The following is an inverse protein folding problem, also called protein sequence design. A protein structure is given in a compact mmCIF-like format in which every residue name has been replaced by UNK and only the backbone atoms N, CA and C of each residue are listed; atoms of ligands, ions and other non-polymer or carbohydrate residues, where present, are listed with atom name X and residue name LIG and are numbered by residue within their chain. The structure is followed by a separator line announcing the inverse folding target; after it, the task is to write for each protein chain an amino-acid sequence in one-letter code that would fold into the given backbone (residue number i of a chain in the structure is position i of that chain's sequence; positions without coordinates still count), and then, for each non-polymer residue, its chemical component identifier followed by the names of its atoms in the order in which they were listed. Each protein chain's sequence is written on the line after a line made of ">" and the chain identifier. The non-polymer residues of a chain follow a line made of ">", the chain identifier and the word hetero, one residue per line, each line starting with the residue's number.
data_IF_316358662266
#
_entry.id   IF_316358662266
#
_cell.length_a   1.000
_cell.length_b   1.000
_cell.length_c   1.000
_cell.angle_alpha   90.00
_cell.angle_beta   90.00
_cell.angle_gamma   90.00
#
_symmetry.space_group_name_H-M   'P 1'
#
loop_
_entity.id
_entity.type
_entity.pdbx_description
1 polymer ?
#
# COMPACT_ATOMS: atom_id res chain seq x y z
N UNK A 1 1.22 -27.04 -19.32
CA UNK A 1 0.34 -25.85 -19.06
C UNK A 1 -0.50 -25.81 -18.11
N UNK A 2 -0.59 -25.47 -17.23
CA UNK A 2 -1.87 -25.18 -16.01
C UNK A 2 -2.89 -24.80 -16.76
N UNK A 3 -3.88 -25.30 -16.80
CA UNK A 3 -5.00 -24.81 -18.27
C UNK A 3 -6.23 -24.57 -17.79
N UNK A 4 -6.56 -24.16 -16.21
CA UNK A 4 -7.60 -23.82 -15.44
C UNK A 4 -7.01 -22.25 -14.87
N UNK A 5 -7.92 -21.17 -14.52
CA UNK A 5 -8.06 -20.13 -13.25
C UNK A 5 -7.34 -21.02 -11.75
N UNK A 6 -7.93 -21.99 -11.78
CA UNK A 6 -7.78 -22.85 -10.51
C UNK A 6 -6.23 -23.06 -10.42
N UNK A 7 -5.78 -23.85 -11.37
CA UNK A 7 -4.31 -23.98 -11.26
C UNK A 7 -3.50 -23.04 -11.44
N UNK A 8 -3.97 -21.65 -11.88
CA UNK A 8 -3.04 -20.20 -11.79
C UNK A 8 -3.34 -19.85 -10.55
N UNK A 9 -4.06 -20.15 -9.22
CA UNK A 9 -4.76 -19.53 -8.14
C UNK A 9 -3.68 -20.37 -7.30
N UNK A 10 -3.75 -21.94 -8.02
CA UNK A 10 -3.08 -22.38 -7.08
C UNK A 10 -1.49 -22.72 -7.44
N UNK A 11 -0.57 -22.52 -8.20
CA UNK A 11 0.73 -21.67 -8.12
C UNK A 11 0.80 -20.47 -7.81
N UNK A 12 0.01 -19.36 -7.86
CA UNK A 12 0.43 -18.47 -6.90
C UNK A 12 0.46 -18.60 -5.25
N UNK A 13 -0.70 -19.37 -5.05
CA UNK A 13 -0.39 -20.15 -3.34
C UNK A 13 0.95 -20.36 -3.17
N UNK A 14 1.13 -21.33 -3.80
CA UNK A 14 2.45 -22.17 -3.81
C UNK A 14 3.43 -21.08 -3.73
N UNK A 15 3.53 -20.25 -4.82
CA UNK A 15 4.75 -18.91 -5.05
C UNK A 15 4.50 -18.02 -3.69
N UNK A 16 3.11 -17.90 -3.18
CA UNK A 16 3.37 -17.21 -2.13
C UNK A 16 3.73 -17.89 -0.84
N UNK A 17 3.84 -19.25 -0.46
CA UNK A 17 3.88 -20.31 0.66
C UNK A 17 5.81 -20.23 0.62
N UNK A 18 5.90 -20.34 -0.47
CA UNK A 18 7.26 -20.26 -0.87
C UNK A 18 8.29 -19.01 -0.02
N UNK A 19 7.66 -17.55 -0.82
CA UNK A 19 7.81 -16.82 -0.13
C UNK A 19 8.26 -16.46 0.51
N UNK A 20 6.94 -16.54 1.41
CA UNK A 20 6.95 -16.51 3.31
C UNK A 20 8.31 -17.32 4.10
N UNK A 21 8.34 -18.28 3.63
CA UNK A 21 9.86 -19.42 4.11
C UNK A 21 11.17 -18.45 3.56
N UNK A 22 11.03 -18.30 2.31
CA UNK A 22 12.18 -17.85 2.40
C UNK A 22 12.43 -16.24 3.17
N UNK A 23 11.47 -15.45 3.60
CA UNK A 23 11.30 -14.07 3.67
C UNK A 23 11.71 -14.68 5.06
N UNK A 24 11.41 -15.43 6.30
CA UNK A 24 11.92 -15.62 7.15
C UNK A 24 13.53 -16.26 7.43
N UNK A 25 13.76 -16.62 6.53
CA UNK A 25 14.94 -17.40 6.16
C UNK A 25 16.48 -16.32 6.12
N UNK A 26 15.52 -15.71 5.01
CA UNK A 26 16.96 -14.82 4.30
C UNK A 26 17.43 -13.58 5.01
N UNK A 27 16.60 -13.14 5.97
CA UNK A 27 16.96 -11.66 6.43
C UNK A 27 15.73 -10.69 5.85
N UNK A 28 15.31 -10.82 4.47
CA UNK A 28 14.89 -10.07 3.97
C UNK A 28 13.27 -9.26 4.06
N UNK A 29 13.22 -9.59 5.53
CA UNK A 29 12.13 -8.74 5.49
C UNK A 29 12.05 -7.27 5.73
N UNK A 30 12.77 -6.73 6.34
CA UNK A 30 13.25 -5.05 6.06
C UNK A 30 12.81 -4.49 4.56
N UNK A 31 12.95 -5.60 3.59
CA UNK A 31 12.82 -5.62 1.93
C UNK A 31 11.07 -5.46 1.98
N UNK A 32 10.54 -6.43 2.42
CA UNK A 32 9.29 -6.63 2.65
C UNK A 32 8.20 -5.72 3.19
N UNK A 33 8.98 -5.00 4.42
CA UNK A 33 8.49 -4.07 4.88
C UNK A 33 8.40 -2.50 4.11
N UNK A 34 9.27 -2.53 3.32
CA UNK A 34 9.40 -1.34 2.85
C UNK A 34 8.53 -1.57 1.59
N UNK A 35 8.12 -2.87 1.23
CA UNK A 35 6.87 -2.89 0.08
C UNK A 35 5.46 -2.77 0.52
N UNK A 36 5.52 -3.30 1.77
CA UNK A 36 4.09 -3.26 2.56
C UNK A 36 3.86 -1.37 2.53
N UNK A 37 4.88 -0.70 2.89
CA UNK A 37 4.37 0.74 3.07
C UNK A 37 4.11 1.23 1.68
N UNK A 38 4.59 1.32 0.89
CA UNK A 38 4.48 1.24 -0.60
C UNK A 38 3.15 0.85 -1.16
N UNK A 39 2.32 -0.39 -0.45
CA UNK A 39 1.34 -1.32 -1.47
C UNK A 39 0.28 -1.13 -0.28
N UNK A 40 -0.23 -0.30 0.70
CA UNK A 40 -1.23 -0.43 1.41
C UNK A 40 -2.55 -0.39 0.90
N UNK A 41 -2.85 -0.44 -0.15
CA UNK A 41 -4.36 -0.76 -0.62
C UNK A 41 -4.11 -2.40 -0.77
N UNK A 42 -3.35 -2.96 -0.79
CA UNK A 42 -2.98 -4.66 -1.41
C UNK A 42 -2.98 -5.20 -0.05
N UNK A 43 -3.56 -6.13 -0.43
CA UNK A 43 -3.36 -7.46 0.72
C UNK A 43 -1.84 -8.09 0.75
N UNK A 44 -1.38 -7.92 2.05
CA UNK A 44 0.01 -8.92 2.14
C UNK A 44 0.20 -9.68 1.10
N UNK A 45 -0.58 -10.85 0.65
CA UNK A 45 -0.10 -11.96 0.09
C UNK A 45 0.24 -11.00 -1.67
N UNK A 46 -0.22 -10.29 -1.96
CA UNK A 46 -0.34 -9.69 -3.27
C UNK A 46 1.12 -8.73 -2.96
N UNK A 47 1.56 -8.03 -2.15
CA UNK A 47 2.31 -7.33 -1.69
C UNK A 47 3.49 -8.21 -1.94
N UNK A 48 3.97 -8.92 -0.87
CA UNK A 48 4.80 -10.32 -1.43
C UNK A 48 4.75 -10.92 -2.61
N UNK A 49 3.87 -11.32 -3.48
CA UNK A 49 3.89 -11.69 -5.08
C UNK A 49 4.02 -10.47 -6.22
N UNK A 50 4.23 -9.37 -5.37
CA UNK A 50 4.83 -8.42 -6.76
C UNK A 50 6.31 -8.18 -6.01
N UNK A 51 6.59 -7.88 -4.75
CA UNK A 51 8.26 -8.25 -4.27
C UNK A 51 8.85 -9.25 -5.10
N UNK A 52 7.82 -10.59 -5.18
CA UNK A 52 8.85 -11.66 -5.79
C UNK A 52 8.62 -11.69 -7.18
N UNK A 53 8.15 -10.78 -7.86
CA UNK A 53 8.12 -10.54 -9.00
C UNK A 53 8.59 -9.64 -9.54
N UNK A 54 8.58 -8.51 -9.20
CA UNK A 54 9.29 -6.92 -9.16
C UNK A 54 9.99 -6.59 -8.27
N UNK A 55 10.96 -6.47 -7.36
CA UNK A 55 11.70 -6.27 -6.48
C UNK A 55 11.70 -4.69 -5.87
N UNK A 56 11.66 -4.09 -7.40
CA UNK A 56 11.76 -2.27 -7.80
C UNK A 56 10.55 -1.63 -7.16
N UNK A 57 9.15 -2.63 -7.87
CA UNK A 57 8.08 -1.64 -8.01
C UNK A 57 7.56 -0.73 -6.94
N UNK A 58 7.31 -0.02 -7.39
CA UNK A 58 6.70 1.46 -6.86
C UNK A 58 5.50 1.87 -6.87
N UNK A 59 4.39 1.50 -8.34
CA UNK A 59 3.44 1.70 -8.76
C UNK A 59 2.65 0.74 -9.49
N UNK A 60 1.74 0.16 -9.05
CA UNK A 60 0.90 -1.19 -9.86
C UNK A 60 -0.46 -0.97 -9.97
N UNK A 61 -0.82 -1.04 -11.62
CA UNK A 61 -2.03 -1.11 -11.96
C UNK A 61 -2.46 -2.22 -13.11
N UNK A 62 -3.80 -2.19 -13.31
CA UNK A 62 -3.79 -3.52 -14.62
C UNK A 62 -3.72 -2.57 -15.68
N UNK A 63 -3.68 -2.95 -16.92
CA UNK A 63 -3.34 -2.69 -18.37
C UNK A 63 -4.51 -1.52 -18.22
N UNK A 64 -5.64 -2.07 -18.59
CA UNK A 64 -6.72 -0.95 -18.88
C UNK A 64 -6.76 0.14 -17.87
N UNK A 65 -5.93 0.58 -16.55
CA UNK A 65 -6.30 1.42 -15.83
C UNK A 65 -5.32 2.32 -16.46
N UNK A 66 -3.94 1.81 -16.66
CA UNK A 66 -2.67 2.32 -17.08
C UNK A 66 -3.29 3.40 -18.40
N UNK A 67 -3.70 2.96 -19.52
CA UNK A 67 -4.40 3.12 -20.27
C UNK A 67 -5.39 3.99 -20.48
N UNK A 68 -6.48 4.06 -19.54
CA UNK A 68 -7.49 4.90 -19.43
C UNK A 68 -7.10 6.09 -18.28
N UNK A 69 -6.46 5.66 -17.62
CA UNK A 69 -6.96 6.71 -16.45
C UNK A 69 -5.66 7.25 -16.50
N UNK A 70 -4.74 6.95 -16.45
CA UNK A 70 -2.98 7.64 -16.82
C UNK A 70 -2.41 7.81 -17.93
N UNK A 71 -3.47 7.68 -18.93
CA UNK A 71 -2.41 8.08 -20.15
C UNK A 71 -1.64 7.37 -20.54
N UNK A 72 -1.07 6.20 -20.16
CA UNK A 72 0.35 5.41 -20.53
C UNK A 72 0.04 3.28 -20.55
N UNK A 73 1.05 3.38 -21.71
CA UNK A 73 0.79 1.83 -22.32
C UNK A 73 1.77 1.47 -22.17
N UNK A 74 1.45 -0.07 -21.53
CA UNK A 74 2.38 -1.09 -21.17
C UNK A 74 3.36 -0.98 -22.32
N UNK A 75 5.16 -1.21 -21.95
CA UNK A 75 5.73 -1.39 -22.89
C UNK A 75 6.04 -2.64 -23.90
N UNK A 76 6.32 -3.06 -24.89
CA UNK A 76 6.43 -4.00 -25.95
C UNK A 76 6.94 -5.21 -25.15
N UNK A 77 6.94 -6.09 -24.93
CA UNK A 77 8.01 -7.14 -24.65
C UNK A 77 7.59 -7.54 -22.57
N UNK A 78 6.84 -6.25 -22.17
CA UNK A 78 7.23 -6.41 -20.59
C UNK A 78 6.50 -7.70 -19.92
N UNK A 79 6.98 -8.46 -18.26
CA UNK A 79 6.54 -9.50 -18.31
C UNK A 79 5.67 -9.21 -17.00
N UNK A 80 4.02 -9.38 -17.27
CA UNK A 80 3.39 -8.37 -15.91
C UNK A 80 3.58 -9.24 -15.18
N UNK A 81 2.97 -8.98 -13.80
CA UNK A 81 3.21 -9.02 -12.31
C UNK A 81 1.72 -9.82 -11.75
N UNK A 82 1.41 -11.05 -11.37
CA UNK A 82 0.43 -11.63 -11.55
C UNK A 82 -0.35 -11.89 -9.63
N UNK A 83 -1.16 -11.25 -9.97
CA UNK A 83 -1.65 -11.60 -7.90
C UNK A 83 -3.19 -11.73 -8.33
N UNK A 84 -3.50 -11.92 -6.81
CA UNK A 84 -5.37 -12.75 -6.56
C UNK A 84 -6.11 -11.42 -6.82
N UNK A 85 -7.28 -11.61 -7.48
CA UNK A 85 -8.46 -10.96 -7.27
C UNK A 85 -9.38 -10.93 -6.86
N UNK A 86 -10.54 -10.58 -6.23
CA UNK A 86 -11.62 -11.13 -6.09
C UNK A 86 -12.57 -10.97 -7.45
N UNK A 87 -13.21 -12.25 -7.59
CA UNK A 87 -14.14 -11.76 -8.78
C UNK A 87 -15.62 -12.73 -7.65
N UNK A 88 -16.20 -12.28 -7.69
CA UNK A 88 -17.25 -13.08 -6.49
C UNK A 88 -18.39 -13.41 -7.54
N UNK A 89 -18.87 -14.80 -7.72
CA UNK A 89 -19.47 -14.83 -8.38
C UNK A 89 -21.31 -15.28 -7.80
N UNK A 90 -22.19 -14.64 -8.44
CA UNK A 90 -23.60 -14.79 -8.02
C UNK A 90 -23.96 -16.14 -8.14
N UNK A 91 -24.55 -17.13 -7.56
CA UNK A 91 -24.82 -18.53 -8.03
C UNK A 91 -26.95 -18.29 -7.36
N UNK A 92 -27.94 -19.06 -8.26
CA UNK A 92 -28.78 -19.44 -7.63
C UNK A 92 -28.72 -20.33 -6.60
N UNK A 93 -28.44 -20.73 -5.49
CA UNK A 93 -28.18 -22.66 -5.08
C UNK A 93 -30.02 -22.92 -5.07
N UNK A 94 -30.60 -24.03 -6.07
CA UNK A 94 -31.81 -24.70 -5.70
C UNK A 94 -31.54 -25.37 -4.45
N UNK A 95 -32.09 -24.55 -3.15
CA UNK A 95 -32.02 -26.04 -2.04
C UNK A 95 -33.71 -25.70 -1.62
N UNK A 96 -34.38 -26.57 -2.16
CA UNK A 96 -35.40 -27.29 -1.88
C UNK A 96 -36.88 -26.48 -1.97
N UNK A 97 -36.70 -25.37 -1.18
CA UNK A 97 -37.98 -24.36 -0.98
C UNK A 97 -37.79 -23.11 -0.72
N UNK A 98 -36.45 -22.25 -0.96
CA UNK A 98 -36.31 -20.99 -1.19
C UNK A 98 -35.34 -20.17 -2.06
N UNK A 99 -35.23 -20.01 -3.44
CA UNK A 99 -33.91 -19.44 -3.94
C UNK A 99 -33.35 -18.31 -3.09
N UNK A 100 -32.08 -18.49 -2.44
CA UNK A 100 -31.29 -17.26 -1.85
C UNK A 100 -29.96 -16.97 -2.74
N UNK A 101 -30.03 -15.72 -3.44
CA UNK A 101 -29.06 -15.48 -4.25
C UNK A 101 -27.73 -15.25 -3.70
N UNK A 102 -26.70 -16.74 -3.28
CA UNK A 102 -25.41 -16.48 -2.72
C UNK A 102 -23.97 -16.51 -3.36
N UNK A 103 -23.42 -15.22 -2.81
CA UNK A 103 -22.29 -14.68 -3.44
C UNK A 103 -20.84 -15.82 -2.84
N UNK A 104 -20.50 -16.55 -4.06
CA UNK A 104 -19.31 -17.09 -3.30
C UNK A 104 -18.45 -16.66 -3.93
N UNK A 105 -17.36 -16.30 -2.68
CA UNK A 105 -16.46 -15.79 -2.83
C UNK A 105 -15.11 -16.74 -4.25
N UNK A 106 -14.51 -15.89 -5.12
CA UNK A 106 -13.76 -16.99 -6.08
C UNK A 106 -12.52 -15.56 -6.19
N UNK A 107 -11.50 -16.27 -6.72
CA UNK A 107 -10.54 -15.10 -6.80
C UNK A 107 -9.82 -16.15 -7.85
N UNK A 108 -9.20 -15.61 -8.77
CA UNK A 108 -8.74 -15.05 -10.48
C UNK A 108 -7.13 -14.90 -10.34
N UNK A 109 -6.25 -15.43 -10.81
CA UNK A 109 -4.67 -14.51 -10.91
C UNK A 109 -4.99 -13.90 -11.74
N UNK A 110 -4.90 -12.44 -11.77
CA UNK A 110 -4.45 -11.32 -12.73
C UNK A 110 -3.80 -10.86 -13.16
N UNK A 111 -3.81 -10.03 -14.32
CA UNK A 111 -1.88 -9.18 -14.57
C UNK A 111 -2.44 -8.16 -14.28
N UNK A 112 -1.16 -7.27 -13.34
CA UNK A 112 -1.07 -5.71 -13.25
C UNK A 112 0.63 -5.73 -14.09
N UNK A 113 0.71 -4.34 -14.07
CA UNK A 113 2.33 -3.78 -14.52
C UNK A 113 2.35 -2.94 -14.06
N UNK A 114 4.28 -2.46 -13.39
CA UNK A 114 4.28 -1.54 -12.39
C UNK A 114 4.87 -0.38 -12.98
N UNK A 115 4.76 0.85 -13.42
CA UNK A 115 5.06 1.88 -13.69
C UNK A 115 6.27 1.92 -14.36
N UNK A 116 7.36 2.02 -14.22
CA UNK A 116 8.67 1.41 -15.07
C UNK A 116 8.38 0.45 -16.29
N UNK A 117 7.49 -0.14 -16.09
CA UNK A 117 7.18 -0.96 -17.07
C UNK A 117 6.49 -0.35 -18.40
N UNK A 118 5.83 0.81 -18.06
CA UNK A 118 5.16 1.33 -18.91
C UNK A 118 5.85 3.04 -19.53
N UNK A 119 5.46 3.02 -20.88
CA UNK A 119 5.57 4.80 -21.28
C UNK A 119 4.54 5.34 -21.64
N UNK A 120 4.49 6.79 -21.61
CA UNK A 120 3.09 7.91 -21.92
C UNK A 120 3.71 8.93 -20.85
N UNK A 121 2.48 9.63 -20.39
CA UNK A 121 2.74 10.86 -19.70
C UNK A 121 2.81 10.56 -18.42
N UNK A 122 3.85 11.32 -18.27
CA UNK A 122 4.79 11.32 -17.12
C UNK A 122 3.56 11.73 -15.73
N UNK A 123 3.81 10.54 -14.77
CA UNK A 123 3.03 11.13 -13.62
C UNK A 123 3.53 11.80 -12.50
N UNK A 124 2.75 12.82 -12.17
CA UNK A 124 2.75 13.50 -11.13
C UNK A 124 4.34 12.80 -10.09
N UNK A 125 5.21 13.01 -10.05
CA UNK A 125 6.72 12.53 -9.08
C UNK A 125 5.75 12.67 -7.68
N UNK A 126 5.37 11.70 -7.02
CA UNK A 126 5.54 10.89 -5.41
C UNK A 126 3.77 12.14 -5.29
N UNK A 127 2.85 11.09 -4.89
CA UNK A 127 1.37 11.58 -3.55
C UNK A 127 2.09 11.75 -2.64
N UNK A 128 3.11 12.21 -2.07
CA UNK A 128 3.65 12.43 -1.20
C UNK A 128 3.46 14.01 -0.57
N UNK A 129 2.78 14.66 -1.60
CA UNK A 129 2.41 16.13 -1.03
C UNK A 129 2.66 16.04 0.71
N UNK A 130 4.09 16.78 0.66
CA UNK A 130 3.55 17.38 2.79
C UNK A 130 2.23 17.79 2.57
N UNK A 131 1.73 17.38 4.08
CA UNK A 131 0.07 18.56 4.05
C UNK A 131 0.87 19.57 4.16
N UNK A 132 -0.19 20.16 2.47
CA UNK A 132 0.06 22.12 3.14
C UNK A 132 -1.49 21.92 3.32
N UNK A 133 -1.17 23.32 3.83
CA UNK A 133 -2.78 24.25 4.18
C UNK A 133 -2.97 24.80 5.71
N UNK A 134 -3.56 25.64 5.91
CA UNK A 134 -4.35 25.89 7.40
C UNK A 134 -5.51 25.23 7.55
N UNK A 135 -5.28 24.54 9.01
CA UNK A 135 -6.93 24.07 9.59
C UNK A 135 -6.99 25.21 10.36
N UNK A 136 -8.49 25.25 10.00
CA UNK A 136 -9.05 25.80 11.18
C UNK A 136 -9.17 25.50 12.63
N UNK A 137 -9.17 25.85 13.46
CA UNK A 137 -9.00 25.33 15.33
C UNK A 137 -7.95 24.26 15.20
N UNK A 138 -6.88 24.10 14.66
CA UNK A 138 -6.12 22.86 14.77
C UNK A 138 -4.82 22.88 15.86
N UNK A 139 -5.20 23.33 16.59
CA UNK A 139 -5.03 23.58 18.24
C UNK A 139 -5.70 22.56 19.06
N UNK A 140 -7.45 22.72 19.28
CA UNK A 140 -8.28 21.89 19.17
C UNK A 140 -8.11 20.57 18.84
N UNK A 141 -8.05 20.70 17.48
CA UNK A 141 -8.12 19.33 16.79
C UNK A 141 -6.65 18.39 17.19
N UNK A 142 -5.60 19.23 17.17
CA UNK A 142 -4.47 18.28 17.80
C UNK A 142 -3.96 18.04 18.84
N UNK A 143 -4.68 18.60 20.29
CA UNK A 143 -4.95 18.55 21.26
C UNK A 143 -5.68 17.34 21.66
N UNK A 144 -6.89 17.33 21.28
CA UNK A 144 -8.16 16.02 20.92
C UNK A 144 -6.97 14.64 20.85
N UNK A 145 -5.88 14.43 19.58
CA UNK A 145 -5.71 13.95 19.17
C UNK A 145 -4.52 13.07 20.35
N UNK A 146 -4.24 14.27 20.54
CA UNK A 146 -3.09 13.97 21.61
C UNK A 146 -3.43 13.22 23.05
N UNK A 147 -4.79 13.78 23.42
CA UNK A 147 -5.50 13.41 24.59
C UNK A 147 -6.09 11.91 24.39
N UNK A 148 -6.76 11.60 23.22
CA UNK A 148 -7.25 10.49 22.67
C UNK A 148 -6.08 9.36 22.68
N UNK A 149 -4.76 9.46 21.85
CA UNK A 149 -3.05 8.59 22.12
C UNK A 149 -3.19 7.98 23.37
N UNK A 150 -3.41 9.34 24.83
CA UNK A 150 -3.03 8.72 26.09
C UNK A 150 -1.82 8.96 26.32
N UNK A 151 -0.91 9.21 25.24
CA UNK A 151 0.69 9.33 25.27
C UNK A 151 1.26 11.11 25.16
N UNK A 152 1.71 11.02 25.98
CA UNK A 152 2.89 12.38 25.41
C UNK A 152 3.22 12.78 24.05
N UNK A 153 2.72 13.60 23.80
CA UNK A 153 3.66 13.93 22.00
C UNK A 153 4.30 15.68 22.33
N UNK A 154 5.20 15.15 21.24
CA UNK A 154 6.24 15.97 21.73
C UNK A 154 6.96 16.47 20.36
N UNK A 155 7.47 17.90 20.10
CA UNK A 155 7.97 17.96 18.84
C UNK A 155 9.63 18.45 19.44
N UNK A 156 10.56 17.34 18.11
CA UNK A 156 11.67 17.70 18.51
C UNK A 156 12.83 17.18 17.47
N UNK A 157 14.05 17.47 17.11
CA UNK A 157 15.29 17.05 15.73
C UNK A 157 14.93 15.74 15.51
N UNK A 158 14.10 15.15 14.55
CA UNK A 158 14.57 13.32 14.11
C UNK A 158 15.58 13.69 12.72
N UNK A 159 15.52 12.25 12.68
CA UNK A 159 16.57 12.11 11.50
C UNK A 159 16.20 12.62 10.37
N UNK A 160 17.10 12.59 9.20
CA UNK A 160 16.71 12.91 7.85
C UNK A 160 15.96 11.88 7.05
N UNK A 161 14.48 12.60 6.93
CA UNK A 161 13.64 11.12 6.22
C UNK A 161 12.15 11.10 7.07
N UNK A 162 12.60 11.28 8.56
CA UNK A 162 11.76 10.66 9.81
C UNK A 162 10.31 11.70 10.21
N UNK A 163 9.67 12.07 9.92
CA UNK A 163 8.45 12.78 10.48
C UNK A 163 8.37 12.41 11.40
N UNK A 164 8.19 11.32 12.22
CA UNK A 164 7.73 10.71 13.70
C UNK A 164 8.18 9.83 14.00
N UNK A 165 8.08 9.54 15.39
CA UNK A 165 9.01 8.52 16.47
C UNK A 165 8.05 7.92 17.35
N UNK A 166 7.62 6.67 17.58
CA UNK A 166 7.36 6.20 19.01
C UNK A 166 8.59 5.60 19.85
N UNK A 167 8.67 6.35 20.87
CA UNK A 167 9.71 5.47 21.71
C UNK A 167 8.71 4.82 23.02
N UNK A 168 9.00 3.80 22.61
CA UNK A 168 8.47 2.31 23.47
C UNK A 168 9.08 2.44 25.02
N UNK A 169 10.02 2.66 24.82
CA UNK A 169 11.11 2.92 26.37
C UNK A 169 10.28 3.91 27.93
N UNK A 170 9.49 5.03 26.72
CA UNK A 170 9.72 6.51 27.39
C UNK A 170 7.98 6.18 27.52
N UNK A 171 7.18 5.22 26.62
CA UNK A 171 5.47 5.78 26.12
C UNK A 171 5.47 7.38 25.70
N UNK A 172 6.09 7.45 24.72
CA UNK A 172 6.00 9.07 24.04
C UNK A 172 6.13 8.62 22.62
N UNK A 173 5.38 10.18 22.14
CA UNK A 173 5.47 10.04 20.30
C UNK A 173 6.23 11.35 20.18
N UNK A 174 7.21 11.14 19.27
CA UNK A 174 7.76 12.55 18.89
C UNK A 174 7.86 12.72 17.19
N UNK A 175 7.27 14.28 17.17
CA UNK A 175 7.10 14.56 15.74
C UNK A 175 7.99 15.51 15.65
N UNK A 176 8.37 15.37 13.77
CA UNK A 176 9.48 16.31 13.60
C UNK A 176 9.30 17.96 13.45
N UNK A 177 10.49 18.52 13.40
CA UNK A 177 9.81 19.89 13.73
C UNK A 177 9.43 20.49 12.17
N UNK A 178 8.92 21.72 11.88
CA UNK A 178 8.87 22.01 10.98
C UNK A 178 7.68 20.92 9.92
N UNK A 179 6.66 20.40 10.84
CA UNK A 179 5.15 19.67 10.29
C UNK A 179 4.48 20.86 9.71
N UNK A 180 3.47 20.53 9.07
CA UNK A 180 2.23 21.58 9.19
C UNK A 180 1.99 21.67 10.38
N UNK A 181 1.89 23.34 10.53
CA UNK A 181 1.48 23.93 11.73
C UNK A 181 1.80 23.94 13.10
N UNK A 182 3.15 24.24 12.96
CA UNK A 182 4.11 24.70 14.48
C UNK A 182 3.70 26.05 14.08
N UNK A 183 3.66 26.64 15.19
CA UNK A 183 3.58 27.84 15.24
C UNK A 183 4.97 28.71 14.64
N UNK A 184 5.20 29.99 13.51
CA UNK A 184 6.45 30.39 13.42
C UNK A 184 7.01 30.45 14.48
N UNK A 185 8.46 30.23 15.07
CA UNK A 185 8.93 30.72 16.06
C UNK A 185 9.13 32.80 15.34
N UNK A 186 8.25 33.28 16.15
CA UNK A 186 8.40 34.81 15.89
C UNK A 186 9.73 35.16 17.01
N UNK A 187 10.81 35.86 16.06
CA UNK A 187 12.05 35.96 16.37
C UNK A 187 11.73 36.97 17.57
N UNK A 188 11.78 37.49 18.82
CA UNK A 188 11.93 38.48 19.94
C UNK A 188 13.08 39.61 19.01
N UNK A 189 12.47 40.11 18.02
CA UNK A 189 13.92 41.04 17.85
C UNK A 189 13.33 42.40 16.57
N UNK A 190 12.39 43.04 17.14
CA UNK A 190 12.48 44.61 16.63
C UNK A 190 11.61 45.52 17.65
#
# INVERSE_FOLDING_TARGET
>A
MPDTTHDRVKELTRQLETGIQDLFASGRYGEYLSMLSKFHKYSYGNVMLIMMQCPHASMVAGFQTWKKEFDRNVKKGERGIRVQAPCPVRRKLDSGEEKEDTVIPYFKAVTVFDISQTEGKELPAQIITELGGSVEDYDNLFNRLVEYSGLPVTFEPLPEGYKGSFYRGEQRIALALGMSQEPDHQDPGA
#
